data_IF_257489074416
#
_entry.id   IF_257489074416
#
_cell.length_a   1.000
_cell.length_b   1.000
_cell.length_c   1.000
_cell.angle_alpha   90.00
_cell.angle_beta   90.00
_cell.angle_gamma   90.00
#
_symmetry.space_group_name_H-M   'P 1'
#
loop_
_entity.id
_entity.type
_entity.pdbx_description
1 polymer ?
#
# COMPACT_ATOMS: atom_id res chain seq x y z
N UNK A 1 -27.86 -56.53 -13.26
CA UNK A 1 -26.49 -55.74 -13.15
C UNK A 1 -26.47 -54.64 -14.50
N UNK A 2 -26.51 -53.43 -13.50
CA UNK A 2 -26.74 -52.22 -14.06
C UNK A 2 -25.58 -51.20 -13.48
N UNK A 3 -24.55 -50.77 -13.65
CA UNK A 3 -23.44 -50.27 -13.39
C UNK A 3 -23.68 -48.37 -13.32
N UNK A 4 -24.04 -47.64 -12.64
CA UNK A 4 -24.29 -46.36 -12.72
C UNK A 4 -23.15 -45.57 -12.06
N UNK A 5 -22.18 -44.78 -13.36
CA UNK A 5 -20.65 -44.12 -12.66
C UNK A 5 -21.71 -42.81 -12.33
N UNK A 6 -21.14 -42.46 -10.94
CA UNK A 6 -20.92 -41.30 -10.87
C UNK A 6 -19.92 -40.08 -11.61
N UNK A 7 -20.92 -38.69 -12.21
CA UNK A 7 -20.18 -38.02 -13.24
C UNK A 7 -19.69 -36.99 -12.38
N UNK A 8 -18.23 -37.23 -11.53
CA UNK A 8 -17.84 -36.19 -11.12
C UNK A 8 -17.92 -34.84 -11.76
N UNK A 9 -18.79 -33.32 -11.46
CA UNK A 9 -18.73 -31.92 -12.30
C UNK A 9 -17.30 -31.31 -11.73
N UNK A 10 -16.56 -31.35 -12.86
CA UNK A 10 -14.76 -30.65 -12.79
C UNK A 10 -15.57 -29.29 -12.47
N UNK A 11 -15.50 -28.63 -11.55
CA UNK A 11 -15.49 -27.74 -11.15
C UNK A 11 -14.05 -26.26 -12.32
N UNK A 12 -14.56 -25.24 -13.36
CA UNK A 12 -13.54 -25.37 -14.31
C UNK A 12 -12.96 -24.03 -13.40
N UNK A 13 -11.38 -23.99 -13.18
CA UNK A 13 -10.64 -22.75 -13.01
C UNK A 13 -11.27 -21.76 -13.63
N UNK A 14 -10.53 -20.68 -12.51
CA UNK A 14 -10.63 -19.13 -13.11
C UNK A 14 -9.94 -18.78 -14.06
N UNK A 15 -10.09 -18.32 -15.11
CA UNK A 15 -9.28 -17.91 -16.55
C UNK A 15 -8.28 -16.85 -16.13
N UNK A 16 -6.95 -17.41 -15.99
CA UNK A 16 -5.47 -16.86 -16.30
C UNK A 16 -5.63 -15.55 -16.59
N UNK A 17 -4.75 -14.81 -15.51
CA UNK A 17 -5.14 -13.31 -15.96
C UNK A 17 -4.22 -13.25 -17.63
N UNK A 18 -4.56 -12.72 -18.83
CA UNK A 18 -3.70 -12.54 -19.90
C UNK A 18 -2.69 -11.98 -19.61
N UNK A 19 -1.13 -12.91 -19.65
CA UNK A 19 0.47 -12.58 -19.55
C UNK A 19 0.30 -11.42 -20.31
N UNK A 20 0.50 -9.98 -19.67
CA UNK A 20 0.56 -9.01 -20.42
C UNK A 20 2.55 -9.48 -20.49
N UNK A 21 2.84 -8.41 -21.60
CA UNK A 21 4.60 -9.00 -22.08
C UNK A 21 5.96 -8.58 -21.17
N UNK A 22 7.12 -9.14 -21.27
CA UNK A 22 7.66 -8.89 -20.32
C UNK A 22 8.03 -7.39 -20.16
N UNK A 23 7.80 -6.67 -21.34
CA UNK A 23 8.31 -4.88 -21.78
C UNK A 23 7.38 -4.11 -20.93
N UNK A 24 5.91 -4.65 -20.81
CA UNK A 24 5.06 -3.76 -20.43
C UNK A 24 5.07 -3.37 -19.12
N UNK A 25 5.56 -3.93 -17.99
CA UNK A 25 5.51 -3.19 -16.93
C UNK A 25 6.66 -2.65 -16.79
N UNK A 26 7.72 -2.12 -17.65
CA UNK A 26 8.61 -1.75 -17.07
C UNK A 26 8.57 0.03 -17.58
N UNK A 27 7.37 -0.10 -19.04
CA UNK A 27 6.66 0.79 -19.66
C UNK A 27 6.15 1.64 -18.52
N UNK A 28 5.17 1.07 -18.22
CA UNK A 28 4.53 1.05 -17.10
C UNK A 28 4.95 1.78 -15.65
N UNK A 29 6.05 1.49 -15.39
CA UNK A 29 7.11 1.64 -14.35
C UNK A 29 7.65 3.14 -14.45
N UNK A 30 8.35 2.90 -15.74
CA UNK A 30 8.78 4.61 -16.40
C UNK A 30 7.91 5.86 -16.43
N UNK A 31 6.70 5.38 -17.24
CA UNK A 31 5.23 6.20 -17.02
C UNK A 31 5.29 7.18 -16.11
N UNK A 32 4.90 5.27 -15.27
CA UNK A 32 4.43 6.22 -13.70
C UNK A 32 5.44 7.05 -13.16
N UNK A 33 6.60 7.02 -13.35
CA UNK A 33 7.60 7.41 -12.75
C UNK A 33 7.99 8.83 -13.12
N UNK A 34 7.70 9.28 -13.97
CA UNK A 34 7.64 10.09 -14.91
C UNK A 34 6.24 11.18 -14.49
N UNK A 35 5.56 10.66 -14.52
CA UNK A 35 4.16 11.42 -14.10
C UNK A 35 4.20 11.68 -12.77
N UNK A 36 4.64 10.80 -11.68
CA UNK A 36 4.77 11.27 -10.18
C UNK A 36 5.79 12.33 -10.06
N UNK A 37 7.15 12.56 -10.79
CA UNK A 37 7.79 12.94 -10.81
C UNK A 37 7.49 14.62 -11.43
N UNK A 38 6.71 14.78 -12.78
CA UNK A 38 6.75 15.83 -13.11
C UNK A 38 5.33 16.36 -12.45
N UNK A 39 4.65 15.75 -11.37
CA UNK A 39 3.97 16.60 -10.22
C UNK A 39 4.01 17.87 -9.76
N UNK A 40 5.60 17.84 -9.31
CA UNK A 40 5.90 19.07 -8.41
C UNK A 40 5.68 20.19 -9.08
N UNK A 41 6.45 19.67 -10.65
CA UNK A 41 6.44 20.98 -11.41
C UNK A 41 5.17 21.56 -11.90
N UNK A 42 3.88 20.56 -11.92
CA UNK A 42 2.59 21.12 -12.53
C UNK A 42 2.07 21.40 -10.95
N UNK A 43 2.60 21.21 -9.83
CA UNK A 43 2.14 21.78 -8.57
C UNK A 43 2.35 23.35 -8.63
N UNK A 44 3.68 24.03 -9.07
CA UNK A 44 4.36 25.04 -9.14
C UNK A 44 3.55 25.83 -10.20
N UNK A 45 3.85 25.38 -11.45
CA UNK A 45 2.92 25.88 -12.29
C UNK A 45 1.40 26.34 -11.91
N UNK A 46 1.35 25.24 -11.28
CA UNK A 46 -0.75 25.71 -10.91
C UNK A 46 -0.68 26.25 -9.86
N UNK A 47 0.27 26.68 -9.27
CA UNK A 47 0.34 27.64 -7.42
C UNK A 47 0.63 29.08 -8.37
N UNK A 48 1.02 29.39 -9.76
CA UNK A 48 1.08 30.64 -9.94
C UNK A 48 -0.15 31.37 -10.26
N UNK A 49 -1.70 30.54 -10.79
CA UNK A 49 -2.41 31.28 -11.48
C UNK A 49 -3.61 30.90 -10.27
N UNK A 50 -3.61 30.00 -9.05
CA UNK A 50 -4.25 29.58 -8.24
C UNK A 50 -3.95 29.79 -7.13
N UNK A 51 -4.65 29.53 -5.57
CA UNK A 51 -4.10 29.49 -3.95
C UNK A 51 -3.93 27.47 -4.57
N UNK A 52 -3.12 27.52 -2.83
CA UNK A 52 -2.28 26.12 -3.27
C UNK A 52 -4.11 25.19 -2.61
N UNK A 53 -4.65 25.51 -1.88
CA UNK A 53 -6.09 24.62 -1.79
C UNK A 53 -6.84 24.98 -3.06
N UNK A 54 -6.82 25.21 -3.81
CA UNK A 54 -7.46 25.26 -5.42
C UNK A 54 -6.58 24.44 -6.14
N UNK A 55 -5.47 24.59 -6.18
CA UNK A 55 -4.71 23.31 -7.12
C UNK A 55 -4.92 22.37 -6.51
N UNK A 56 -4.77 22.11 -5.16
CA UNK A 56 -5.16 20.76 -4.40
C UNK A 56 -6.62 20.06 -4.70
N UNK A 57 -7.91 21.37 -4.69
CA UNK A 57 -9.16 20.73 -4.86
C UNK A 57 -9.26 20.14 -6.57
N UNK A 58 -8.43 21.14 -7.21
CA UNK A 58 -8.68 20.57 -8.49
C UNK A 58 -7.99 19.50 -9.06
N UNK A 59 -6.87 18.84 -8.52
CA UNK A 59 -5.83 17.39 -8.32
C UNK A 59 -6.76 16.69 -8.54
N UNK A 60 -7.65 16.81 -7.13
CA UNK A 60 -8.37 15.75 -6.31
C UNK A 60 -9.53 15.35 -7.05
N UNK A 61 -10.39 16.30 -7.38
CA UNK A 61 -11.71 16.40 -8.14
C UNK A 61 -11.23 15.77 -9.84
N UNK A 62 -10.62 16.59 -10.39
CA UNK A 62 -9.90 15.84 -11.58
C UNK A 62 -9.42 14.08 -11.67
N UNK A 63 -8.90 13.86 -10.50
CA UNK A 63 -8.41 12.51 -10.39
C UNK A 63 -9.31 11.44 -10.38
N UNK A 64 -10.79 11.81 -9.13
CA UNK A 64 -11.66 11.29 -8.74
C UNK A 64 -12.64 11.16 -9.98
N UNK A 65 -12.88 12.12 -10.81
CA UNK A 65 -13.56 11.88 -12.15
C UNK A 65 -13.06 10.82 -12.99
N UNK A 66 -11.74 11.26 -13.18
CA UNK A 66 -11.17 9.75 -14.21
C UNK A 66 -11.55 8.66 -13.24
N UNK A 67 -11.01 8.13 -11.98
CA UNK A 67 -11.17 7.05 -11.55
C UNK A 67 -12.68 6.43 -11.40
N UNK A 68 -13.71 7.58 -10.92
CA UNK A 68 -15.08 7.51 -11.05
C UNK A 68 -16.07 6.83 -12.63
N UNK A 69 -15.30 7.35 -13.96
CA UNK A 69 -15.51 7.18 -14.81
C UNK A 69 -14.96 5.96 -15.33
N UNK A 70 -13.89 5.40 -15.09
CA UNK A 70 -13.82 3.91 -14.89
C UNK A 70 -14.08 2.83 -14.36
N UNK A 71 -14.39 3.48 -13.01
CA UNK A 71 -15.20 2.49 -12.59
C UNK A 71 -17.48 2.52 -12.61
N UNK A 72 -17.24 3.40 -13.50
CA UNK A 72 -18.86 3.60 -14.32
C UNK A 72 -18.42 2.69 -15.41
N UNK A 73 -17.52 2.61 -16.03
CA UNK A 73 -17.39 1.78 -17.60
C UNK A 73 -17.23 0.17 -16.61
N UNK A 74 -16.15 0.13 -15.79
CA UNK A 74 -16.21 -1.57 -15.19
C UNK A 74 -17.40 -2.05 -14.69
N UNK A 75 -18.37 -1.19 -14.35
CA UNK A 75 -19.73 -2.01 -13.66
C UNK A 75 -19.59 -1.81 -12.28
N UNK A 76 -18.12 -1.36 -11.61
CA UNK A 76 -17.55 -1.85 -10.26
C UNK A 76 -18.54 -0.53 -9.37
N UNK A 77 -18.90 -0.94 -8.01
CA UNK A 77 -19.84 -0.69 -7.52
C UNK A 77 -18.98 0.56 -6.41
N UNK A 78 -19.28 1.64 -5.92
CA UNK A 78 -18.87 2.01 -4.48
C UNK A 78 -19.09 1.23 -3.35
N UNK A 79 -17.95 1.32 -2.10
CA UNK A 79 -18.55 0.74 -1.04
C UNK A 79 -19.87 0.76 -0.69
N UNK A 80 -20.60 0.24 0.02
CA UNK A 80 -21.99 0.50 0.77
C UNK A 80 -21.99 0.32 2.49
N UNK A 81 -21.00 0.16 2.91
CA UNK A 81 -20.77 0.07 4.48
C UNK A 81 -20.65 1.85 4.87
N UNK A 82 -21.29 2.25 5.49
CA UNK A 82 -21.35 3.70 6.63
C UNK A 82 -19.98 3.58 7.07
N UNK A 83 -19.44 2.53 7.96
CA UNK A 83 -18.54 2.44 8.68
C UNK A 83 -17.45 2.28 7.35
N UNK A 84 -17.22 1.70 6.51
CA UNK A 84 -16.16 1.62 5.65
C UNK A 84 -15.88 3.29 5.07
N UNK A 85 -16.93 4.11 4.78
CA UNK A 85 -16.70 5.86 4.26
C UNK A 85 -16.16 6.21 5.41
N UNK A 86 -16.51 6.31 6.76
CA UNK A 86 -16.00 6.82 7.85
C UNK A 86 -14.56 6.99 8.05
N UNK A 87 -14.12 5.25 7.97
CA UNK A 87 -12.74 5.10 7.53
C UNK A 87 -11.83 5.56 6.77
N UNK A 88 -12.78 5.96 4.97
CA UNK A 88 -11.64 6.18 4.08
C UNK A 88 -11.93 8.06 3.96
N UNK A 89 -13.31 8.75 4.64
CA UNK A 89 -13.05 9.81 5.24
C UNK A 89 -11.52 10.41 5.83
N UNK A 90 -11.07 9.12 6.58
CA UNK A 90 -9.84 9.58 7.94
C UNK A 90 -8.67 9.17 6.53
N UNK A 91 -8.78 8.12 5.88
CA UNK A 91 -7.50 7.50 4.69
C UNK A 91 -7.75 9.07 3.63
N UNK A 92 -8.88 9.22 3.18
CA UNK A 92 -8.88 10.87 1.91
C UNK A 92 -7.95 11.57 2.95
N UNK A 93 -8.38 12.66 4.00
CA UNK A 93 -7.58 13.02 4.67
C UNK A 93 -6.18 13.24 4.70
N UNK A 94 -5.45 11.60 5.18
CA UNK A 94 -4.31 11.67 5.45
C UNK A 94 -3.22 11.17 4.10
N UNK A 95 -4.25 10.33 3.30
CA UNK A 95 -3.50 10.19 1.72
C UNK A 95 -3.53 11.15 0.94
N UNK A 96 -4.76 12.02 0.91
CA UNK A 96 -4.73 12.90 -0.24
C UNK A 96 -4.81 14.42 0.50
N UNK A 97 -5.84 14.77 0.83
CA UNK A 97 -6.31 16.46 1.20
C UNK A 97 -5.10 16.64 1.87
N UNK A 98 -4.57 16.58 3.08
CA UNK A 98 -3.65 17.12 3.56
C UNK A 98 -2.40 17.01 3.37
N UNK A 99 -2.14 15.86 2.36
CA UNK A 99 -0.81 15.91 2.00
C UNK A 99 -0.42 16.78 0.96
N UNK A 100 -1.39 16.27 0.17
CA UNK A 100 -1.46 17.90 -1.04
C UNK A 100 -1.49 19.13 -1.00
N UNK A 101 -2.37 19.54 0.36
CA UNK A 101 -2.43 20.56 0.36
C UNK A 101 -0.94 21.03 0.89
N UNK A 102 -0.46 20.54 1.58
CA UNK A 102 0.98 21.02 2.40
C UNK A 102 1.90 20.62 1.24
N UNK A 103 2.29 19.92 0.16
CA UNK A 103 2.91 20.10 -0.91
C UNK A 103 2.67 21.55 -1.40
N UNK A 104 1.73 21.31 -1.92
CA UNK A 104 1.19 22.80 -2.76
C UNK A 104 1.53 24.19 -2.08
N UNK A 105 1.18 24.40 -0.37
CA UNK A 105 1.37 24.93 0.26
C UNK A 105 3.29 25.40 0.56
N UNK A 106 3.81 24.19 0.54
CA UNK A 106 5.37 23.97 0.51
C UNK A 106 5.63 24.89 -0.82
N UNK A 107 5.10 24.73 -1.70
CA UNK A 107 6.08 24.71 -2.60
C UNK A 107 5.67 26.29 -3.31
N UNK A 108 4.80 26.86 -2.22
CA UNK A 108 4.84 28.45 -2.20
C UNK A 108 6.50 29.38 -1.84
N UNK A 109 7.16 28.62 -1.13
CA UNK A 109 8.45 28.95 -0.23
C UNK A 109 9.69 28.55 -1.08
N UNK A 110 9.53 26.99 -1.30
CA UNK A 110 10.48 26.11 -1.55
C UNK A 110 10.20 25.62 -3.06
N UNK A 111 11.38 25.17 -3.80
CA UNK A 111 12.15 24.52 -5.31
C UNK A 111 10.91 23.42 -5.04
N UNK A 112 10.44 22.91 -6.64
CA UNK A 112 9.82 21.72 -6.43
C UNK A 112 10.61 20.43 -6.75
N UNK A 113 12.08 20.63 -7.07
CA UNK A 113 13.14 20.07 -6.43
C UNK A 113 13.46 19.57 -4.81
N UNK A 114 12.78 20.68 -3.99
CA UNK A 114 13.12 20.38 -2.39
C UNK A 114 11.49 19.34 -2.56
N UNK A 115 10.65 20.06 -2.49
CA UNK A 115 9.33 19.21 -2.15
C UNK A 115 9.85 17.55 -2.54
N UNK A 116 9.86 17.50 -3.90
CA UNK A 116 10.09 16.43 -4.58
C UNK A 116 11.02 15.30 -3.52
N UNK A 117 11.90 15.97 -3.17
CA UNK A 117 13.13 15.14 -2.30
C UNK A 117 12.66 15.02 -0.57
N UNK A 118 11.97 16.06 -0.20
CA UNK A 118 11.08 15.41 1.01
C UNK A 118 10.21 14.98 1.35
N UNK A 119 9.23 14.39 0.11
CA UNK A 119 8.44 13.11 -0.02
C UNK A 119 9.03 12.22 -0.65
N UNK A 120 10.47 11.82 -0.77
CA UNK A 120 11.11 10.40 -0.77
C UNK A 120 11.82 10.19 0.38
N UNK A 121 11.80 11.03 1.40
CA UNK A 121 11.49 10.68 2.83
C UNK A 121 10.32 9.91 4.06
N UNK A 122 9.24 9.30 3.13
CA UNK A 122 7.93 8.97 3.41
C UNK A 122 8.38 7.76 4.17
N UNK A 123 9.30 6.63 3.49
CA UNK A 123 9.33 5.95 3.88
C UNK A 123 10.28 5.59 5.52
N UNK A 124 10.89 6.90 5.71
CA UNK A 124 11.88 6.93 6.61
C UNK A 124 10.90 7.16 7.87
N UNK A 125 10.00 7.73 7.67
CA UNK A 125 8.77 8.10 8.57
C UNK A 125 7.76 6.76 8.96
N UNK A 126 7.52 6.39 7.60
CA UNK A 126 7.02 4.94 8.08
C UNK A 126 7.77 3.84 8.69
N UNK A 127 9.27 3.83 8.74
CA UNK A 127 9.69 3.43 9.80
C UNK A 127 9.98 3.73 11.24
N UNK A 128 9.82 4.99 11.01
CA UNK A 128 10.25 5.41 12.88
C UNK A 128 9.04 5.29 13.00
N UNK A 129 7.51 5.38 12.73
CA UNK A 129 6.39 5.18 13.55
C UNK A 129 5.73 3.32 13.62
N UNK A 130 6.58 2.68 13.16
CA UNK A 130 6.76 1.46 12.67
C UNK A 130 7.17 0.89 14.12
N UNK A 131 8.71 1.37 14.28
CA UNK A 131 9.43 1.85 15.59
C UNK A 131 8.58 2.07 16.89
N UNK A 132 8.12 3.01 17.05
CA UNK A 132 7.03 3.46 18.34
C UNK A 132 5.63 2.64 18.44
N UNK A 133 4.89 2.36 16.96
CA UNK A 133 3.39 1.82 17.54
C UNK A 133 3.38 0.79 17.24
N UNK A 134 4.62 0.26 16.30
CA UNK A 134 4.78 -1.69 16.42
C UNK A 134 6.19 -2.40 17.34
N UNK A 135 5.77 -2.34 18.82
CA UNK A 135 7.11 -2.48 19.57
C UNK A 135 7.00 -4.56 18.97
N UNK A 136 6.53 -4.91 18.49
CA UNK A 136 6.38 -6.46 18.20
C UNK A 136 8.10 -6.60 17.14
N UNK A 137 8.36 -6.29 16.56
CA UNK A 137 9.46 -5.92 15.61
C UNK A 137 11.00 -5.29 15.92
N UNK A 138 11.89 -5.65 17.11
CA UNK A 138 13.04 -5.27 17.39
C UNK A 138 13.46 -4.51 16.10
N UNK A 139 13.65 -3.63 15.85
CA UNK A 139 14.82 -2.38 14.40
C UNK A 139 15.38 -3.05 14.28
N UNK A 140 15.73 -4.53 13.31
CA UNK A 140 17.06 -4.67 12.54
C UNK A 140 18.10 -3.27 12.59
N UNK A 141 19.45 -3.60 12.82
CA UNK A 141 20.33 -3.26 12.68
C UNK A 141 20.72 -2.02 11.28
N UNK A 142 20.04 -2.79 10.55
CA UNK A 142 20.35 -2.19 9.18
C UNK A 142 18.92 -0.84 8.63
N UNK A 143 17.57 -1.45 9.39
CA UNK A 143 16.87 -0.31 9.15
C UNK A 143 17.30 1.44 10.28
N UNK A 144 17.48 0.83 11.38
CA UNK A 144 18.09 1.47 12.23
C UNK A 144 19.79 2.45 11.23
N UNK A 145 20.25 1.94 10.51
CA UNK A 145 21.42 2.48 10.17
C UNK A 145 21.06 3.47 8.83
N UNK A 146 19.91 2.66 8.14
CA UNK A 146 18.95 3.55 6.90
C UNK A 146 18.58 4.59 7.56
N UNK A 147 17.61 4.60 8.38
CA UNK A 147 17.05 6.06 9.22
C UNK A 147 18.10 7.40 9.73
N UNK A 148 19.30 6.95 10.22
CA UNK A 148 20.50 7.33 10.44
C UNK A 148 20.71 8.32 8.65
N UNK A 149 21.06 7.05 7.95
CA UNK A 149 21.30 7.42 6.57
C UNK A 149 20.46 8.96 5.95
N UNK A 150 18.71 7.83 6.27
CA UNK A 150 18.40 9.04 5.84
C UNK A 150 17.92 10.33 5.89
N UNK A 151 18.18 10.24 7.34
CA UNK A 151 18.54 12.10 8.04
C UNK A 151 19.53 12.62 7.57
N UNK A 152 20.36 12.20 7.83
CA UNK A 152 21.84 12.78 7.21
C UNK A 152 21.63 13.54 5.68
N UNK A 153 20.66 12.42 5.12
CA UNK A 153 20.30 13.46 3.92
C UNK A 153 19.53 14.67 3.38
N UNK A 154 17.95 13.94 4.25
CA UNK A 154 17.68 15.51 4.94
C UNK A 154 18.57 16.44 5.21
N UNK A 155 19.61 16.34 6.09
CA UNK A 155 20.39 17.38 6.84
C UNK A 155 21.13 17.88 5.39
N UNK A 156 21.81 17.00 4.47
CA UNK A 156 22.71 17.63 3.97
C UNK A 156 21.44 18.52 2.61
N UNK A 157 20.90 18.35 2.65
CA UNK A 157 19.54 19.03 1.15
C UNK A 157 19.43 20.27 1.84
N UNK A 158 19.43 20.08 3.21
CA UNK A 158 18.88 21.54 3.78
C UNK A 158 20.16 22.73 4.16
N UNK A 159 21.19 22.01 3.23
CA UNK A 159 22.64 22.78 3.48
C UNK A 159 22.83 22.91 5.29
N UNK A 160 22.49 22.46 6.60
CA UNK A 160 22.64 22.77 7.56
C UNK A 160 23.92 23.18 8.35
N UNK A 161 25.14 23.00 7.24
CA UNK A 161 26.42 23.30 7.89
C UNK A 161 26.82 24.81 7.15
N UNK A 162 25.64 25.54 5.84
CA UNK A 162 26.03 27.02 5.96
C UNK A 162 24.74 27.53 7.20
N UNK A 163 24.10 27.11 8.28
CA UNK A 163 23.54 28.17 8.66
C UNK A 163 22.10 28.10 7.94
N UNK A 164 20.86 28.11 8.49
CA UNK A 164 19.34 27.64 7.99
C UNK A 164 19.33 29.45 7.39
N UNK A 165 20.31 30.15 7.35
CA UNK A 165 20.03 31.66 6.43
C UNK A 165 19.54 31.59 5.25
N UNK A 166 18.74 31.54 4.66
CA UNK A 166 18.31 31.68 3.38
C UNK A 166 17.03 30.19 2.74
N UNK A 167 16.95 29.38 3.79
CA UNK A 167 15.95 27.97 3.57
C UNK A 167 14.83 28.54 4.28
N UNK A 168 13.91 28.86 3.35
CA UNK A 168 12.64 28.66 4.15
C UNK A 168 12.24 27.22 5.03
N UNK A 169 12.50 27.38 6.18
CA UNK A 169 12.68 26.27 6.83
C UNK A 169 10.71 26.00 6.96
N UNK A 170 9.62 26.99 6.86
CA UNK A 170 8.50 26.93 7.01
C UNK A 170 7.69 25.60 5.72
N UNK A 171 8.06 26.16 4.65
CA UNK A 171 7.92 25.01 3.59
C UNK A 171 8.42 23.79 3.87
N UNK A 172 9.56 23.68 4.13
CA UNK A 172 10.42 22.54 4.22
C UNK A 172 9.73 21.63 5.12
N UNK A 173 9.43 22.11 6.32
CA UNK A 173 8.50 21.63 7.60
C UNK A 173 7.02 21.16 7.27
N UNK A 174 6.55 21.64 6.00
CA UNK A 174 5.24 21.50 5.90
C UNK A 174 5.07 20.05 4.61
N UNK A 175 6.42 20.44 3.66
CA UNK A 175 6.90 18.87 2.80
C UNK A 175 7.07 17.73 3.63
N UNK A 176 8.04 17.99 5.04
CA UNK A 176 8.27 17.01 5.32
C UNK A 176 6.72 16.49 6.43
N UNK A 177 6.25 17.13 7.24
CA UNK A 177 4.66 17.08 7.37
C UNK A 177 4.07 16.17 6.41
N UNK A 178 3.92 17.06 5.34
CA UNK A 178 2.64 15.76 3.74
C UNK A 178 3.78 14.65 4.19
N UNK A 179 4.70 14.82 4.35
CA UNK A 179 5.58 13.06 3.87
C UNK A 179 5.16 11.93 5.17
N UNK A 180 5.17 12.78 6.19
CA UNK A 180 4.56 12.03 7.44
C UNK A 180 3.01 11.62 7.61
N UNK A 181 2.05 12.25 6.38
CA UNK A 181 0.98 11.97 6.66
C UNK A 181 0.66 10.78 5.89
N UNK A 182 1.35 10.26 4.89
CA UNK A 182 1.66 9.16 3.83
C UNK A 182 1.11 8.01 4.56
N UNK A 183 2.45 7.54 5.72
CA UNK A 183 2.82 6.19 6.73
C UNK A 183 1.43 6.39 7.81
N UNK A 184 1.04 7.31 8.19
CA UNK A 184 -0.17 7.64 9.16
C UNK A 184 -1.40 7.11 8.72
N UNK A 185 -1.70 7.50 7.46
CA UNK A 185 -2.85 6.97 6.66
C UNK A 185 -2.35 5.89 6.05
N UNK A 186 -1.27 5.18 5.66
CA UNK A 186 -1.51 3.77 5.14
C UNK A 186 -1.39 2.64 6.41
N UNK A 187 -0.98 3.20 7.43
CA UNK A 187 -1.16 2.27 8.85
C UNK A 187 -2.53 2.06 9.62
N UNK A 188 -3.44 3.44 9.09
CA UNK A 188 -4.31 3.76 9.42
C UNK A 188 -5.15 2.70 8.65
N UNK A 189 -5.50 2.48 7.12
CA UNK A 189 -5.84 2.18 6.31
C UNK A 189 -5.92 0.48 6.63
N UNK A 190 -4.66 0.19 6.72
CA UNK A 190 -3.96 -1.61 7.07
C UNK A 190 -4.72 -1.86 8.45
N UNK A 191 -4.91 -1.02 9.10
CA UNK A 191 -5.61 -1.19 10.67
C UNK A 191 -6.78 -2.01 10.49
N UNK A 192 -7.83 -0.42 9.54
CA UNK A 192 -9.37 -0.50 9.57
C UNK A 192 -9.43 -0.72 8.29
N UNK A 193 -9.52 -1.20 7.28
CA UNK A 193 -9.80 -1.14 5.61
C UNK A 193 -8.85 -2.67 5.55
N UNK A 194 -7.92 -3.44 6.36
CA UNK A 194 -7.47 -4.67 5.28
C UNK A 194 -8.19 -5.89 5.03
N UNK A 195 -9.22 -5.87 6.56
CA UNK A 195 -10.06 -7.01 5.80
C UNK A 195 -11.45 -6.67 5.02
N UNK A 196 -11.66 -5.47 4.03
CA UNK A 196 -12.66 -5.53 3.34
C UNK A 196 -12.34 -5.92 2.03
N UNK A 197 -13.81 -6.04 1.75
CA UNK A 197 -13.46 -7.09 0.11
C UNK A 197 -13.68 -6.13 -0.84
N UNK A 198 -13.84 -4.91 -0.73
CA UNK A 198 -14.05 -4.10 -2.25
C UNK A 198 -12.42 -3.81 -2.88
N UNK A 199 -13.08 -3.65 -4.08
CA UNK A 199 -11.95 -3.85 -5.06
C UNK A 199 -11.27 -2.06 -4.76
N UNK A 200 -9.90 -2.42 -4.88
CA UNK A 200 -8.60 -1.38 -4.96
C UNK A 200 -9.48 -0.16 -5.56
N UNK A 201 -10.09 -0.25 -6.86
CA UNK A 201 -10.73 1.06 -8.29
C UNK A 201 -11.77 1.76 -6.72
N UNK A 202 -12.81 0.98 -6.01
CA UNK A 202 -13.98 1.21 -5.61
C UNK A 202 -13.18 1.96 -4.52
N UNK A 203 -12.31 1.75 -3.58
CA UNK A 203 -11.84 2.09 -2.23
C UNK A 203 -10.97 3.43 -2.81
N UNK A 204 -10.41 3.80 -3.80
CA UNK A 204 -9.91 4.81 -3.99
C UNK A 204 -10.85 5.59 -4.95
N UNK A 205 -11.91 5.27 -5.54
CA UNK A 205 -12.21 6.13 -6.31
C UNK A 205 -13.29 6.86 -5.34
N UNK A 206 -13.59 6.36 -4.26
CA UNK A 206 -13.98 6.54 -2.84
C UNK A 206 -13.50 7.78 -1.76
N UNK A 207 -12.43 7.05 -1.73
CA UNK A 207 -11.46 8.19 -1.00
C UNK A 207 -11.00 9.38 -1.91
N UNK A 208 -10.68 9.32 -3.06
CA UNK A 208 -10.73 10.96 -4.10
C UNK A 208 -11.89 11.70 -3.91
N UNK A 209 -13.08 10.85 -3.94
CA UNK A 209 -14.45 11.67 -3.77
C UNK A 209 -14.66 12.28 -2.43
N UNK A 210 -14.25 11.89 -1.32
CA UNK A 210 -14.31 11.94 -0.33
C UNK A 210 -13.24 13.46 0.04
N UNK A 211 -12.03 12.96 -0.50
CA UNK A 211 -10.58 14.31 -0.13
C UNK A 211 -11.17 15.64 -1.29
N UNK A 212 -12.22 15.08 -1.79
CA UNK A 212 -13.18 16.57 -2.82
C UNK A 212 -13.59 17.10 -2.19
N UNK A 213 -14.52 16.57 -1.49
CA UNK A 213 -15.78 17.04 -0.62
C UNK A 213 -15.25 17.68 0.56
N UNK A 214 -14.11 17.30 0.78
CA UNK A 214 -13.65 17.86 2.13
C UNK A 214 -13.18 18.62 1.93
N UNK A 215 -11.93 19.22 0.84
CA UNK A 215 -11.54 20.16 0.43
C UNK A 215 -12.51 21.20 -0.35
N UNK A 216 -13.72 20.58 -1.09
CA UNK A 216 -14.88 21.91 -1.24
C UNK A 216 -15.27 22.50 -0.37
N UNK A 217 -15.37 22.23 1.00
CA UNK A 217 -15.75 22.33 2.21
C UNK A 217 -14.95 23.51 2.60
N UNK A 218 -13.50 23.42 2.63
CA UNK A 218 -12.69 24.25 3.72
C UNK A 218 -11.71 25.06 2.37
N UNK A 219 -11.72 24.63 0.83
CA UNK A 219 -11.02 25.68 0.23
C UNK A 219 -11.78 27.48 0.01
N UNK A 220 -13.19 27.37 0.34
CA UNK A 220 -13.97 28.64 0.33
C UNK A 220 -13.86 29.44 1.88
N UNK A 221 -13.71 28.64 2.85
CA UNK A 221 -13.44 29.70 3.88
C UNK A 221 -11.83 30.13 4.31
N UNK A 222 -11.20 29.59 3.62
CA UNK A 222 -9.68 29.72 3.34
C UNK A 222 -9.40 30.98 2.56
N UNK A 223 -9.76 30.71 0.70
CA UNK A 223 -9.82 31.56 -0.48
C UNK A 223 -10.46 31.84 -0.60
N UNK A 224 -10.66 33.24 -1.31
CA UNK A 224 -11.67 33.54 -2.34
C UNK A 224 -11.73 32.80 -3.97
N UNK A 225 -12.95 32.94 -4.44
CA UNK A 225 -12.85 32.38 -5.84
C UNK A 225 -11.47 33.14 -6.62
N UNK A 226 -11.32 32.27 -7.68
CA UNK A 226 -10.46 32.73 -8.80
C UNK A 226 -10.91 33.85 -9.47
N UNK A 227 -10.39 35.01 -9.36
CA UNK A 227 -10.91 36.05 -10.20
C UNK A 227 -10.28 35.95 -11.89
N UNK A 228 -9.44 34.50 -12.16
CA UNK A 228 -9.15 34.70 -13.40
C UNK A 228 -8.38 32.81 -13.86
N UNK A 229 -8.73 32.68 -15.26
CA UNK A 229 -8.31 31.46 -14.99
C UNK A 229 -6.99 31.15 -16.47
N UNK A 230 -6.08 31.45 -16.44
CA UNK A 230 -4.83 30.94 -17.31
C UNK A 230 -4.51 30.18 -17.64
N UNK A 231 -4.34 29.97 -18.74
CA UNK A 231 -4.16 28.57 -19.32
C UNK A 231 -2.88 27.78 -19.22
N UNK A 232 -2.08 28.20 -18.76
CA UNK A 232 -1.33 27.43 -17.99
C UNK A 232 -1.56 26.82 -16.92
N UNK A 233 -1.71 27.59 -15.92
CA UNK A 233 -2.06 26.73 -14.98
C UNK A 233 -3.05 26.10 -14.90
N UNK A 234 -4.09 25.97 -15.38
CA UNK A 234 -5.40 25.36 -15.36
C UNK A 234 -5.24 24.31 -15.91
N UNK A 235 -4.45 24.34 -17.42
CA UNK A 235 -3.74 22.93 -18.08
C UNK A 235 -2.96 21.84 -16.93
N UNK A 236 -1.80 22.60 -16.15
CA UNK A 236 -0.97 22.25 -15.45
C UNK A 236 -1.91 21.53 -14.14
N UNK A 237 -2.94 22.09 -13.58
CA UNK A 237 -3.95 21.71 -12.16
C UNK A 237 -4.75 20.40 -12.90
N UNK A 238 -5.33 20.37 -14.04
CA UNK A 238 -5.95 19.31 -15.12
C UNK A 238 -5.37 17.96 -15.30
N UNK A 239 -3.94 18.24 -15.57
CA UNK A 239 -3.21 17.43 -15.62
C UNK A 239 -1.93 16.84 -14.67
N UNK A 240 -2.23 17.84 -13.77
CA UNK A 240 -1.94 16.74 -12.46
C UNK A 240 -3.07 15.97 -11.86
N UNK A 241 -3.88 16.57 -12.30
CA UNK A 241 -5.22 15.63 -11.70
C UNK A 241 -5.40 14.13 -11.92
N UNK A 242 -5.81 14.50 -13.81
CA UNK A 242 -6.19 13.54 -15.11
C UNK A 242 -4.90 12.49 -14.82
N UNK A 243 -3.76 12.92 -14.93
CA UNK A 243 -2.30 11.93 -15.27
C UNK A 243 -1.81 11.66 -14.04
N UNK A 244 -1.90 12.97 -13.09
CA UNK A 244 -1.03 12.39 -11.55
C UNK A 244 -1.73 12.08 -10.75
N UNK A 245 -2.79 11.76 -10.79
CA UNK A 245 -3.77 11.25 -9.55
C UNK A 245 -4.57 9.95 -10.35
N UNK A 246 -5.61 10.33 -11.46
CA UNK A 246 -6.08 9.55 -12.04
C UNK A 246 -6.31 8.00 -12.86
N UNK A 247 -4.81 8.37 -14.03
CA UNK A 247 -4.12 7.63 -14.28
C UNK A 247 -2.98 6.85 -13.86
N UNK A 248 -2.21 7.86 -12.89
CA UNK A 248 -1.41 7.23 -12.19
C UNK A 248 -2.08 5.98 -11.31
N UNK A 249 -2.61 6.19 -10.68
CA UNK A 249 -3.54 5.24 -9.79
C UNK A 249 -3.56 3.89 -10.34
N UNK A 250 -4.88 4.32 -11.62
CA UNK A 250 -4.68 3.07 -12.46
C UNK A 250 -3.35 2.00 -13.06
N UNK A 251 -2.00 3.26 -13.56
CA UNK A 251 -1.14 2.14 -13.47
C UNK A 251 -0.09 1.20 -12.72
N UNK A 252 -0.64 2.16 -11.08
CA UNK A 252 0.03 1.31 -10.14
C UNK A 252 -0.99 0.38 -9.92
N UNK A 253 -2.26 0.01 -9.52
CA UNK A 253 -2.58 -0.70 -9.76
C UNK A 253 -2.56 -2.34 -10.64
N UNK A 254 -2.03 -1.58 -11.71
CA UNK A 254 -1.55 -2.49 -12.73
C UNK A 254 0.02 -3.05 -12.40
N UNK A 255 0.77 -2.37 -12.35
CA UNK A 255 1.98 -2.74 -11.76
C UNK A 255 2.13 -3.90 -10.02
N UNK A 256 1.07 -3.02 -9.41
CA UNK A 256 0.95 -4.14 -8.13
C UNK A 256 0.37 -5.27 -8.15
N UNK A 257 -0.50 -5.40 -8.92
CA UNK A 257 -1.17 -6.74 -9.71
C UNK A 257 0.38 -7.68 -10.50
N UNK A 258 0.57 -7.17 -11.64
CA UNK A 258 1.96 -7.47 -12.24
C UNK A 258 2.91 -7.98 -11.64
N UNK A 259 3.60 -7.17 -10.77
CA UNK A 259 5.31 -7.37 -10.35
C UNK A 259 5.16 -7.64 -8.61
N UNK A 260 3.98 -7.47 -8.20
CA UNK A 260 3.77 -7.11 -6.86
C UNK A 260 4.22 -5.53 -6.00
N UNK A 261 3.50 -5.57 -5.12
CA UNK A 261 3.32 -4.22 -3.91
C UNK A 261 5.16 -3.80 -4.06
N UNK A 262 6.00 -4.63 -3.44
CA UNK A 262 6.95 -4.24 -2.82
C UNK A 262 8.20 -3.77 -4.47
N UNK A 263 8.04 -4.43 -5.49
CA UNK A 263 8.72 -3.87 -6.95
C UNK A 263 7.81 -2.31 -7.37
N UNK A 264 6.50 -2.50 -7.70
CA UNK A 264 5.81 -1.35 -8.01
C UNK A 264 6.10 -0.25 -6.83
N UNK A 265 6.45 -0.23 -5.73
CA UNK A 265 6.69 0.90 -4.90
C UNK A 265 8.40 1.63 -4.69
N UNK A 266 9.10 0.82 -5.79
CA UNK A 266 10.57 1.37 -5.64
C UNK A 266 9.95 2.25 -6.80
N UNK A 267 8.94 2.75 -7.86
CA UNK A 267 8.54 3.68 -8.85
C UNK A 267 9.03 5.19 -7.91
N UNK A 268 8.65 5.57 -6.28
CA UNK A 268 8.87 6.69 -5.46
C UNK A 268 10.08 6.47 -5.31
N UNK A 269 10.95 6.49 -5.87
CA UNK A 269 12.67 6.53 -5.54
C UNK A 269 13.25 7.14 -6.88
N UNK A 270 12.55 6.97 -7.91
CA UNK A 270 12.35 7.97 -8.93
C UNK A 270 12.33 9.34 -9.10
N UNK A 271 10.89 9.43 -8.32
CA UNK A 271 10.23 10.79 -8.20
C UNK A 271 11.49 12.16 -7.87
N UNK A 272 12.41 12.02 -6.87
CA UNK A 272 12.91 13.15 -6.66
C UNK A 272 13.90 13.32 -7.60
N UNK A 273 14.31 12.51 -8.45
CA UNK A 273 15.27 12.68 -9.51
C UNK A 273 15.06 13.12 -10.95
N UNK A 274 13.54 12.73 -10.86
CA UNK A 274 12.68 13.15 -12.25
C UNK A 274 12.13 14.59 -12.06
N UNK A 275 11.77 15.03 -10.64
CA UNK A 275 11.47 16.15 -10.30
C UNK A 275 12.43 17.10 -10.23
N UNK A 276 13.62 16.35 -9.82
CA UNK A 276 15.08 17.58 -10.24
C UNK A 276 15.18 17.96 -11.53
N UNK A 277 14.93 16.79 -12.21
CA UNK A 277 15.46 16.91 -13.67
C UNK A 277 14.68 17.81 -14.39
N UNK A 278 13.06 17.91 -13.69
CA UNK A 278 12.19 18.57 -14.41
C UNK A 278 11.94 20.25 -14.04
N UNK A 279 12.54 20.49 -12.45
CA UNK A 279 12.55 21.73 -12.37
C UNK A 279 13.57 22.45 -12.63
N UNK A 280 14.87 21.57 -12.88
CA UNK A 280 16.32 22.53 -13.35
C UNK A 280 16.15 22.86 -15.21
N UNK A 281 15.17 21.83 -15.94
CA UNK A 281 15.30 22.06 -17.32
C UNK A 281 13.83 22.67 -17.68
N UNK A 282 13.51 23.19 -16.82
CA UNK A 282 11.61 23.82 -17.32
C UNK A 282 11.73 24.93 -16.52
N UNK A 283 11.73 24.71 -15.23
CA UNK A 283 11.40 25.83 -14.21
C UNK A 283 12.78 26.52 -14.17
N UNK A 284 14.29 26.48 -14.64
CA UNK A 284 14.87 26.85 -14.37
C UNK A 284 15.59 27.43 -12.95
N UNK A 285 15.41 26.12 -12.40
CA UNK A 285 15.75 26.15 -10.76
C UNK A 285 17.49 26.00 -10.34
N UNK A 286 17.85 26.72 -9.93
CA UNK A 286 19.14 26.28 -9.53
C UNK A 286 19.70 25.34 -8.58
N UNK A 287 20.62 24.65 -9.42
CA UNK A 287 20.85 22.86 -8.43
C UNK A 287 22.12 24.01 -7.51
N UNK A 288 21.67 23.90 -6.63
CA UNK A 288 22.87 23.93 -5.44
C UNK A 288 23.52 22.27 -5.37
N UNK A 289 24.90 22.48 -4.94
CA UNK A 289 25.07 21.15 -4.70
C UNK A 289 24.91 20.39 -4.26
N UNK A 290 24.85 20.41 -2.86
CA UNK A 290 24.39 19.73 -1.67
C UNK A 290 22.67 18.99 -2.02
N UNK A 291 21.71 19.53 -2.83
CA UNK A 291 20.52 19.05 -3.54
C UNK A 291 20.41 17.92 -4.00
N UNK A 292 21.62 17.42 -4.92
CA UNK A 292 21.51 16.13 -5.79
C UNK A 292 22.34 15.52 -5.32
N UNK A 293 23.35 15.71 -3.97
CA UNK A 293 23.90 14.95 -3.07
C UNK A 293 22.84 14.36 -1.69
N UNK A 294 22.22 15.34 -1.22
CA UNK A 294 21.53 15.15 -0.37
C UNK A 294 20.40 14.51 -1.14
N UNK A 295 19.76 14.29 -1.80
CA UNK A 295 18.82 13.36 -2.73
C UNK A 295 19.25 11.80 -2.76
N UNK A 296 20.61 11.65 -2.90
CA UNK A 296 21.24 10.03 -3.22
C UNK A 296 21.19 9.76 -1.79
N UNK A 297 21.54 10.54 -0.63
CA UNK A 297 22.09 10.01 0.79
C UNK A 297 20.33 9.49 1.10
N UNK A 298 19.51 10.53 0.87
CA UNK A 298 17.90 10.00 1.21
C UNK A 298 17.18 8.78 0.77
N UNK A 299 17.86 8.96 -1.09
CA UNK A 299 17.55 7.43 -1.56
C UNK A 299 18.03 6.28 -0.96
N UNK A 300 19.22 6.38 -0.57
CA UNK A 300 20.22 5.36 -0.02
C UNK A 300 19.80 5.01 1.16
N UNK A 301 19.29 5.73 1.99
CA UNK A 301 18.85 5.36 3.33
C UNK A 301 17.15 5.01 3.25
N UNK A 302 16.40 5.32 2.44
CA UNK A 302 15.27 4.83 2.44
C UNK A 302 14.85 3.32 1.66
N UNK A 303 16.36 3.20 0.46
CA UNK A 303 16.59 1.97 0.50
C UNK A 303 16.70 1.24 1.21
N UNK A 304 17.70 1.52 2.27
CA UNK A 304 18.25 0.43 3.03
C UNK A 304 17.36 0.21 4.11
N UNK A 305 16.12 0.97 4.69
CA UNK A 305 15.12 0.59 5.26
C UNK A 305 14.01 -0.08 4.47
N UNK A 306 13.78 -0.39 3.79
CA UNK A 306 12.85 -1.43 2.99
C UNK A 306 13.50 -2.73 2.64
N UNK A 307 15.00 -2.86 2.44
CA UNK A 307 15.18 -3.92 2.14
C UNK A 307 15.36 -4.89 3.14
N UNK A 308 14.48 -6.24 2.69
CA UNK A 308 14.43 -7.50 4.01
C UNK A 308 15.80 -7.99 4.02
N UNK A 309 15.80 -7.94 5.36
CA UNK A 309 16.89 -9.23 6.02
C UNK A 309 16.78 -10.59 5.01
N UNK A 310 18.04 -11.26 4.24
CA UNK A 310 18.21 -11.92 3.84
C UNK A 310 17.59 -13.10 4.69
N UNK A 311 16.65 -13.77 3.93
CA UNK A 311 15.94 -14.85 5.47
C UNK A 311 17.58 -15.66 4.84
N UNK A 312 17.85 -16.59 6.05
CA UNK A 312 19.60 -17.39 5.94
C UNK A 312 18.25 -18.36 6.20
N UNK A 313 18.34 -19.12 4.57
CA UNK A 313 17.93 -20.78 4.47
C UNK A 313 18.34 -21.08 5.75
N UNK A 314 17.03 -21.94 6.64
CA UNK A 314 17.32 -22.78 6.97
C UNK A 314 18.25 -24.28 6.53
N UNK A 315 19.66 -24.30 7.16
CA UNK A 315 20.48 -25.35 6.64
C UNK A 315 19.91 -26.26 6.47
N UNK A 316 19.75 -26.85 5.47
CA UNK A 316 18.51 -28.24 5.40
C UNK A 316 19.51 -29.07 6.81
N UNK A 317 18.59 -29.92 7.53
CA UNK A 317 18.80 -30.86 8.70
C UNK A 317 18.65 -31.68 7.64
N UNK A 318 20.13 -32.13 7.58
CA UNK A 318 20.88 -33.12 7.11
C UNK A 318 19.90 -34.63 7.74
N UNK A 319 18.68 -35.07 6.88
CA UNK A 319 18.26 -35.99 7.45
C UNK A 319 19.64 -37.52 7.63
N UNK A 320 19.96 -37.59 8.59
CA UNK A 320 20.63 -38.86 8.77
C UNK A 320 19.91 -40.03 8.28
N UNK A 321 19.79 -40.57 7.31
CA UNK A 321 19.90 -41.73 6.59
C UNK A 321 19.49 -42.51 7.74
N UNK A 322 18.84 -43.89 7.50
CA UNK A 322 18.90 -44.53 8.21
C UNK A 322 19.48 -45.61 8.49
N UNK A 323 20.93 -45.63 9.24
CA UNK A 323 21.87 -45.91 9.45
C UNK A 323 22.09 -47.94 9.16
N UNK A 324 23.21 -47.92 8.78
CA UNK A 324 23.60 -49.39 7.85
C UNK A 324 23.39 -50.32 8.76
N UNK A 325 22.56 -51.20 8.98
CA UNK A 325 23.09 -52.86 9.50
C UNK A 325 23.92 -53.25 10.49
N UNK A 326 23.65 -52.88 11.90
CA UNK A 326 24.49 -53.68 12.74
C UNK A 326 24.06 -55.43 12.88
N UNK A 327 24.91 -55.98 12.27
CA UNK A 327 25.62 -56.80 12.59
C UNK A 327 25.44 -57.88 14.13
N UNK A 328 24.48 -58.60 14.29
CA UNK A 328 24.19 -59.32 15.44
C UNK A 328 25.73 -60.15 16.08
N UNK A 329 26.14 -59.98 17.45
CA UNK A 329 26.99 -60.85 18.63
C UNK A 329 26.72 -61.89 18.14
N UNK A 330 28.11 -62.51 17.28
CA UNK A 330 28.66 -63.89 17.80
C UNK A 330 27.23 -64.89 19.13
N UNK A 331 26.64 -66.30 18.26
CA UNK A 331 26.17 -67.51 18.98
C UNK A 331 27.66 -68.41 18.85
N UNK A 332 27.67 -68.40 20.03
CA UNK A 332 28.62 -69.85 20.21
C UNK A 332 27.79 -70.46 21.07
N UNK A 333 27.43 -71.68 20.42
CA UNK A 333 27.21 -73.51 21.27
C UNK A 333 25.64 -73.40 21.82
N UNK A 334 25.56 -74.61 21.49
CA UNK A 334 24.50 -75.37 22.06
C UNK A 334 23.20 -75.45 22.32
N UNK A 335 21.80 -76.29 22.77
CA UNK A 335 21.53 -77.68 22.11
C UNK A 335 20.50 -78.06 22.52
N UNK A 336 19.76 -78.65 21.81
CA UNK A 336 17.95 -78.73 21.63
C UNK A 336 17.19 -77.93 22.64
N UNK A 337 15.55 -77.79 22.29
CA UNK A 337 15.16 -79.58 21.44
C UNK A 337 13.14 -79.00 22.29
N UNK A 338 12.63 -79.63 21.39
CA UNK A 338 10.94 -79.44 21.95
C UNK A 338 10.34 -78.08 21.42
N UNK A 339 9.46 -77.98 20.49
CA UNK A 339 8.41 -78.70 20.23
C UNK A 339 7.13 -77.88 21.43
N UNK A 340 5.68 -77.86 20.95
CA UNK A 340 5.11 -78.24 19.73
C UNK A 340 3.74 -76.81 19.66
N UNK A 341 3.33 -76.28 18.44
CA UNK A 341 2.12 -76.70 17.92
C UNK A 341 0.94 -76.06 18.71
N UNK A 342 -0.19 -75.30 18.31
CA UNK A 342 -1.35 -75.55 17.32
C UNK A 342 -2.06 -74.52 17.03
N UNK A 343 -3.11 -74.38 16.29
CA UNK A 343 -4.09 -74.22 15.69
C UNK A 343 -5.03 -72.74 15.87
N UNK A 344 -5.94 -73.17 14.42
CA UNK A 344 -6.92 -71.97 13.66
C UNK A 344 -8.00 -72.38 14.33
N UNK A 345 -9.09 -72.04 13.97
CA UNK A 345 -10.42 -70.37 13.97
C UNK A 345 -11.94 -70.99 13.71
N UNK A 346 -12.84 -69.60 14.47
CA UNK A 346 -14.23 -69.89 13.72
C UNK A 346 -14.44 -68.63 13.73
N UNK A 347 -15.90 -68.12 13.08
CA UNK A 347 -16.28 -67.24 13.46
C UNK A 347 -17.72 -67.26 14.00
N UNK A 348 -19.22 -66.77 13.58
CA UNK A 348 -19.63 -65.01 13.05
C UNK A 348 -20.64 -64.94 14.05
N UNK A 349 -21.97 -63.56 13.30
CA UNK A 349 -23.32 -63.33 13.56
C UNK A 349 -23.66 -61.89 14.03
N UNK A 350 -24.50 -60.89 12.84
CA UNK A 350 -25.91 -60.19 12.74
C UNK A 350 -25.91 -59.02 13.72
N UNK A 351 -26.80 -58.29 13.18
CA UNK A 351 -27.51 -57.29 13.15
C UNK A 351 -28.81 -57.22 13.22
N UNK A 352 -30.27 -56.20 13.06
CA UNK A 352 -30.12 -54.36 13.30
C UNK A 352 -31.21 -53.80 14.21
N UNK A 353 -31.51 -52.44 13.53
CA UNK A 353 -32.78 -51.77 13.81
C UNK A 353 -32.52 -50.51 14.72
N UNK A 354 -33.63 -49.55 14.36
CA UNK A 354 -34.15 -48.81 13.65
C UNK A 354 -35.07 -47.06 13.75
N UNK A 355 -35.47 -46.51 13.49
CA UNK A 355 -36.71 -45.28 13.74
C UNK A 355 -36.46 -43.94 13.99
N UNK A 356 -36.88 -42.54 13.41
CA UNK A 356 -37.41 -41.16 13.49
C UNK A 356 -38.96 -41.28 13.26
N UNK A 357 -39.66 -40.55 13.27
CA UNK A 357 -39.01 -38.62 13.12
C UNK A 357 -40.51 -38.00 14.27
N UNK A 358 -40.10 -36.48 14.29
CA UNK A 358 -40.44 -35.36 15.19
C UNK A 358 -42.09 -35.21 14.87
N UNK A 359 -43.17 -34.60 15.47
CA UNK A 359 -43.08 -32.76 15.27
C UNK A 359 -43.48 -31.92 16.29
N UNK A 360 -42.97 -30.66 16.20
CA UNK A 360 -44.07 -29.67 16.95
C UNK A 360 -44.97 -29.31 16.89
N UNK A 361 -45.58 -27.97 17.76
CA UNK A 361 -45.38 -27.15 18.54
C UNK A 361 -46.62 -26.68 20.18
N UNK A 362 -46.43 -26.61 21.03
CA UNK A 362 -47.21 -25.84 21.98
C UNK A 362 -46.72 -24.15 22.40
N UNK A 363 -47.68 -23.07 22.31
CA UNK A 363 -47.87 -21.98 22.65
C UNK A 363 -48.04 -21.81 23.84
N UNK A 364 -48.36 -20.18 24.50
CA UNK A 364 -48.89 -19.65 25.47
C UNK A 364 -47.92 -19.34 26.86
N UNK A 365 -47.91 -18.21 28.06
CA UNK A 365 -48.69 -17.39 27.60
C UNK A 365 -47.71 -16.22 29.00
N UNK A 366 -48.64 -15.15 29.03
CA UNK A 366 -48.33 -13.92 29.84
C UNK A 366 -47.21 -13.52 30.46
N UNK A 367 -47.28 -12.06 31.34
CA UNK A 367 -47.65 -11.19 30.95
C UNK A 367 -47.02 -9.77 32.09
N UNK A 368 -47.78 -8.43 31.72
CA UNK A 368 -46.99 -7.74 32.68
C UNK A 368 -46.69 -6.36 32.18
N UNK A 369 -47.87 -4.96 31.56
CA UNK A 369 -47.45 -3.45 31.64
C UNK A 369 -47.00 -2.89 32.90
N UNK A 370 -47.25 -1.39 33.18
CA UNK A 370 -46.32 -0.95 32.93
C UNK A 370 -46.06 -0.19 34.32
N UNK A 371 -45.40 0.80 34.59
CA UNK A 371 -44.66 2.21 35.38
C UNK A 371 -43.88 3.22 34.89
N UNK A 372 -43.84 4.24 34.19
CA UNK A 372 -44.22 5.85 34.46
C UNK A 372 -43.16 6.03 35.21
N UNK A 373 -42.45 6.57 34.92
CA UNK A 373 -41.83 8.45 35.32
C UNK A 373 -41.08 8.85 33.93
#
# INVERSE_FOLDING_TARGET
MSTTASRATRVAAPPSPAASSPTGWRLHFAVLALIWGFSFLFIKVGTEGFAPLQVTLGRVACGATVLLVVLAVKRQRLPRSARTWAHLAVAALFLNALPFSLFAFAELTIPSTLAGICNATSPLWGMALSVVALSEDRPTRRRVAGLGVGFLGVLTVLGAWQGFTGTDLTGTAMALGASLCYPIGWIYVRRTLGGSQDSHLSVSSAQLLLATAQLAVVTPLFTSAPTAFPVWPVLSVIALGTLGTGIAFLLQYGLVAEIGPTTAQMVTYFIPVIATAAGVALLGEQLSWNTPVGALIVLAGAALTQSKPRRSTPSPVVASGPGRSATPPHSAERSGSVACANTSPTGPSAAPGTGAPAPVPHAALAGGTPDED
#
